data_IF_119124750631
#
_entry.id   IF_119124750631
#
_cell.length_a   1.000
_cell.length_b   1.000
_cell.length_c   1.000
_cell.angle_alpha   90.00
_cell.angle_beta   90.00
_cell.angle_gamma   90.00
#
_symmetry.space_group_name_H-M   'P 1'
#
loop_
_entity.id
_entity.type
_entity.pdbx_description
1 polymer ?
#
# COMPACT_ATOMS: atom_id res chain seq x y z
N UNK A 1 -19.01 22.02 -63.93
CA UNK A 1 -17.32 22.78 -64.58
C UNK A 1 -16.76 23.92 -64.03
N UNK A 2 -15.32 24.19 -63.99
CA UNK A 2 -14.51 24.89 -63.21
C UNK A 2 -14.47 25.04 -62.18
N UNK A 3 -13.52 24.73 -61.50
CA UNK A 3 -12.05 25.10 -61.19
C UNK A 3 -11.94 26.53 -61.19
N UNK A 4 -11.52 27.33 -60.13
CA UNK A 4 -10.14 27.40 -59.06
C UNK A 4 -10.13 28.48 -58.19
N UNK A 5 -10.10 27.93 -57.05
CA UNK A 5 -8.89 28.81 -56.03
C UNK A 5 -8.07 30.14 -55.76
N UNK A 6 -7.62 30.39 -54.86
CA UNK A 6 -6.97 29.96 -53.62
C UNK A 6 -6.30 31.40 -52.43
N UNK A 7 -6.21 30.60 -51.38
CA UNK A 7 -5.19 31.15 -50.36
C UNK A 7 -6.15 32.09 -49.28
N UNK A 8 -6.03 31.46 -48.07
CA UNK A 8 -4.64 31.70 -47.04
C UNK A 8 -4.56 30.71 -46.08
N UNK A 9 -3.46 30.14 -45.64
CA UNK A 9 -2.90 29.63 -44.33
C UNK A 9 -2.28 30.64 -43.52
N UNK A 10 -2.04 30.64 -42.78
CA UNK A 10 -1.79 30.04 -41.12
C UNK A 10 -2.17 30.37 -39.67
N UNK A 11 -2.80 29.58 -38.64
CA UNK A 11 -2.77 30.44 -37.46
C UNK A 11 -3.06 29.48 -36.24
N UNK A 12 -2.14 28.93 -35.48
CA UNK A 12 -2.28 28.87 -34.37
C UNK A 12 -3.08 28.05 -33.56
N UNK A 13 -2.11 26.76 -33.11
CA UNK A 13 -2.48 26.15 -31.88
C UNK A 13 -3.42 26.47 -30.92
N UNK A 14 -4.50 25.83 -30.02
CA UNK A 14 -4.74 26.31 -29.18
C UNK A 14 -4.82 24.35 -28.67
N UNK A 15 -4.13 23.40 -28.32
CA UNK A 15 -4.27 22.07 -27.31
C UNK A 15 -4.76 22.76 -25.82
N UNK A 16 -5.73 21.90 -26.13
CA UNK A 16 -6.65 21.71 -24.74
C UNK A 16 -6.48 20.21 -23.84
N UNK A 17 -5.38 19.86 -23.33
CA UNK A 17 -5.13 18.64 -22.67
C UNK A 17 -5.69 18.79 -21.02
N UNK A 18 -7.79 19.08 -21.52
CA UNK A 18 -8.16 19.32 -19.84
C UNK A 18 -8.15 18.04 -19.29
N UNK A 19 -7.44 16.36 -20.08
CA UNK A 19 -8.08 15.41 -19.56
C UNK A 19 -7.29 14.58 -19.03
N UNK A 20 -6.23 15.49 -17.76
CA UNK A 20 -5.00 14.57 -17.30
C UNK A 20 -4.61 15.15 -15.88
N UNK A 21 -5.36 15.61 -15.44
CA UNK A 21 -5.75 15.90 -14.02
C UNK A 21 -6.34 15.30 -12.70
N UNK A 22 -7.09 14.51 -13.64
CA UNK A 22 -8.19 13.50 -12.23
C UNK A 22 -7.77 12.22 -11.73
N UNK A 23 -6.64 11.85 -12.51
CA UNK A 23 -5.86 10.58 -12.38
C UNK A 23 -3.88 10.50 -11.95
N UNK A 24 -3.63 11.59 -11.62
CA UNK A 24 -2.31 11.74 -10.93
C UNK A 24 -1.75 12.20 -10.21
N UNK A 25 -3.19 12.09 -9.33
CA UNK A 25 -3.46 12.27 -8.11
C UNK A 25 -4.24 11.09 -7.12
N UNK A 26 -4.34 9.89 -7.53
CA UNK A 26 -4.74 8.61 -6.70
C UNK A 26 -3.31 8.93 -5.66
N UNK A 27 -3.21 9.72 -4.46
CA UNK A 27 -2.89 10.06 -3.70
C UNK A 27 -2.14 8.23 -3.19
N UNK A 28 -0.54 8.41 -3.41
CA UNK A 28 0.32 7.14 -3.24
C UNK A 28 -0.51 6.66 -1.40
N UNK A 29 -1.65 6.12 -1.89
CA UNK A 29 -2.09 5.09 -0.82
C UNK A 29 -0.96 4.11 -0.01
N UNK A 30 -0.64 4.51 0.92
CA UNK A 30 0.25 3.68 2.02
C UNK A 30 0.33 2.35 2.12
N UNK A 31 0.70 1.40 1.57
CA UNK A 31 0.09 -0.02 2.07
C UNK A 31 0.36 -0.49 3.10
N UNK A 32 -0.52 -1.17 3.27
CA UNK A 32 -1.32 -1.91 4.61
C UNK A 32 -1.22 -3.35 4.69
N UNK A 33 -0.12 -4.14 4.84
CA UNK A 33 -0.24 -5.59 4.86
C UNK A 33 -1.06 -6.11 6.07
N UNK A 34 -2.37 -6.81 5.96
CA UNK A 34 -2.82 -7.51 7.10
C UNK A 34 -2.85 -9.26 6.73
N UNK A 35 -2.23 -9.70 8.08
CA UNK A 35 -1.75 -11.00 8.05
C UNK A 35 -2.82 -12.30 7.91
N UNK A 36 -3.99 -11.68 8.89
CA UNK A 36 -5.14 -12.48 8.68
C UNK A 36 -6.20 -11.55 9.00
N UNK A 37 -7.57 -12.05 8.66
CA UNK A 37 -9.33 -11.55 8.85
C UNK A 37 -9.17 -11.45 10.69
N UNK A 38 -9.39 -10.58 10.39
CA UNK A 38 -9.41 -9.85 12.16
C UNK A 38 -10.64 -9.42 12.55
N UNK A 39 -10.78 -8.48 12.15
CA UNK A 39 -12.50 -7.36 12.40
C UNK A 39 -12.65 -6.75 10.98
N UNK A 40 -13.99 -7.26 11.09
CA UNK A 40 -14.34 -6.36 9.37
C UNK A 40 -14.82 -4.49 9.40
N UNK A 41 -14.65 -4.14 10.91
CA UNK A 41 -14.45 -2.82 10.51
C UNK A 41 -13.30 -2.38 10.58
N UNK A 42 -12.04 -2.62 11.23
CA UNK A 42 -11.33 -2.66 11.20
C UNK A 42 -10.32 -2.69 9.52
N UNK A 43 -11.31 -3.92 9.10
CA UNK A 43 -10.98 -4.31 7.65
C UNK A 43 -11.30 -3.04 6.46
N UNK A 44 -12.36 -2.50 6.70
CA UNK A 44 -12.92 -1.41 5.96
C UNK A 44 -12.36 -0.26 6.38
N UNK A 45 -11.78 0.42 7.48
CA UNK A 45 -11.71 1.58 7.56
C UNK A 45 -10.00 1.52 7.30
N UNK A 46 -9.40 0.60 7.06
CA UNK A 46 -7.95 0.83 6.71
C UNK A 46 -8.35 0.57 5.21
N UNK A 47 -8.90 -0.06 4.25
CA UNK A 47 -8.99 -0.08 2.38
C UNK A 47 -9.79 1.21 2.55
N UNK A 48 -10.40 1.86 3.39
CA UNK A 48 -11.05 3.25 3.15
C UNK A 48 -9.49 3.87 2.85
N UNK A 49 -8.33 3.90 3.89
CA UNK A 49 -7.28 5.27 4.07
C UNK A 49 -6.21 4.76 3.37
N UNK A 50 -6.22 3.30 3.36
CA UNK A 50 -4.72 2.77 2.71
C UNK A 50 -4.89 1.92 2.12
N UNK A 51 -4.12 1.73 1.13
CA UNK A 51 -4.16 0.34 0.13
C UNK A 51 -3.78 -0.94 0.90
N UNK A 52 -4.97 -1.61 1.35
CA UNK A 52 -5.02 -2.67 2.21
C UNK A 52 -4.62 -4.01 0.98
N UNK A 53 -3.55 -5.01 1.66
CA UNK A 53 -3.16 -6.04 1.65
C UNK A 53 -3.65 -7.10 1.88
N UNK A 54 -4.45 -8.07 1.78
CA UNK A 54 -4.82 -9.13 2.76
C UNK A 54 -4.56 -10.48 2.23
N UNK A 55 -3.44 -11.00 3.33
CA UNK A 55 -2.54 -11.99 3.55
C UNK A 55 -2.97 -13.43 2.61
N UNK A 56 -4.56 -13.72 3.31
CA UNK A 56 -5.64 -14.69 2.75
C UNK A 56 -5.80 -14.64 1.44
N UNK A 57 -5.92 -14.06 0.48
CA UNK A 57 -6.37 -13.66 -0.75
C UNK A 57 -4.77 -13.98 -1.43
N UNK A 58 -4.52 -14.16 -1.23
CA UNK A 58 -2.91 -14.99 -2.06
C UNK A 58 -2.67 -16.05 -1.51
N UNK A 59 -2.34 -17.23 -2.86
CA UNK A 59 -1.73 -18.30 -2.56
C UNK A 59 -0.47 -18.97 -1.92
N UNK A 60 0.25 -18.24 -1.94
CA UNK A 60 1.40 -17.60 -1.35
C UNK A 60 1.61 -16.89 -0.99
N UNK A 61 2.71 -16.69 0.63
CA UNK A 61 3.58 -15.31 1.07
C UNK A 61 4.83 -14.72 -0.13
N UNK A 62 5.08 -16.12 -0.44
CA UNK A 62 6.04 -16.03 -1.83
C UNK A 62 6.31 -14.70 -2.76
N UNK A 63 4.55 -15.14 -3.17
CA UNK A 63 4.01 -14.51 -4.50
C UNK A 63 3.52 -13.29 -4.04
N UNK A 64 3.37 -13.12 -3.27
CA UNK A 64 3.03 -12.02 -3.09
C UNK A 64 3.94 -11.16 -2.26
N UNK A 65 5.25 -11.56 -2.02
CA UNK A 65 6.68 -10.51 -1.63
C UNK A 65 6.99 -9.93 -2.55
N UNK A 66 7.35 -10.87 -3.72
CA UNK A 66 7.52 -10.64 -5.10
C UNK A 66 6.72 -9.45 -5.84
N UNK A 67 5.59 -9.39 -5.44
CA UNK A 67 5.13 -8.55 -6.23
C UNK A 67 4.52 -6.82 -5.65
N UNK A 68 4.79 -6.99 -4.23
CA UNK A 68 4.16 -6.09 -3.53
C UNK A 68 5.70 -5.51 -2.32
N UNK A 69 6.22 -6.42 -1.92
CA UNK A 69 7.76 -6.05 -1.08
C UNK A 69 7.47 -4.67 -0.92
N UNK A 70 8.14 -4.15 -2.30
CA UNK A 70 8.11 -2.22 -2.09
C UNK A 70 7.30 -1.64 -1.91
N UNK A 71 5.78 -2.02 -1.14
CA UNK A 71 4.72 -0.86 -1.72
C UNK A 71 4.00 -1.26 -0.25
N UNK A 72 4.59 -2.29 0.84
CA UNK A 72 4.34 -2.19 2.33
C UNK A 72 5.01 -1.51 2.80
N UNK A 73 4.22 -0.49 3.76
CA UNK A 73 5.08 0.25 4.69
C UNK A 73 4.14 0.45 6.21
N UNK A 74 3.35 -0.52 6.15
CA UNK A 74 2.55 -1.01 7.69
C UNK A 74 1.95 -2.74 7.46
N UNK A 75 2.82 -3.32 8.49
CA UNK A 75 2.25 -4.81 8.81
C UNK A 75 1.08 -4.51 10.26
N UNK A 76 -0.23 -5.12 9.73
CA UNK A 76 -1.13 -5.43 10.39
C UNK A 76 -1.34 -7.26 11.40
N UNK A 77 -0.86 -7.30 12.46
CA UNK A 77 -1.20 -8.66 13.05
C UNK A 77 -1.53 -9.08 14.23
N UNK A 78 -1.75 -10.34 14.45
CA UNK A 78 -2.03 -11.02 16.24
C UNK A 78 -1.02 -11.41 16.22
N UNK A 79 -1.64 -12.06 18.00
CA UNK A 79 -0.95 -12.75 18.83
C UNK A 79 -0.17 -14.61 18.12
N UNK A 80 -1.28 -14.94 16.91
CA UNK A 80 -0.62 -16.10 15.68
C UNK A 80 -0.30 -15.71 15.05
N UNK A 81 -0.41 -14.62 14.20
CA UNK A 81 0.38 -14.29 12.87
C UNK A 81 0.85 -12.84 13.24
N UNK A 82 2.03 -12.59 13.54
CA UNK A 82 2.81 -11.74 13.88
C UNK A 82 3.57 -10.98 12.72
N UNK A 83 4.81 -10.54 12.91
CA UNK A 83 5.92 -10.67 11.99
C UNK A 83 7.28 -10.78 12.46
N UNK A 84 7.58 -11.56 12.01
CA UNK A 84 8.87 -12.82 12.24
C UNK A 84 10.01 -11.98 11.15
N UNK A 85 11.01 -12.46 11.63
CA UNK A 85 12.53 -11.79 11.06
C UNK A 85 12.07 -12.37 9.77
N UNK A 86 11.80 -13.10 8.77
CA UNK A 86 11.43 -13.42 7.46
C UNK A 86 10.80 -12.50 6.89
N UNK A 87 9.54 -12.21 7.16
CA UNK A 87 8.94 -10.92 6.99
C UNK A 87 9.73 -9.46 6.80
N UNK A 88 9.93 -9.21 8.28
CA UNK A 88 10.28 -7.79 8.52
C UNK A 88 11.17 -7.40 7.68
N UNK A 89 12.24 -8.71 7.18
CA UNK A 89 13.56 -8.39 5.86
C UNK A 89 13.30 -8.03 4.60
N UNK A 90 11.96 -9.01 4.26
CA UNK A 90 11.54 -9.18 2.91
C UNK A 90 10.51 -8.14 2.60
N UNK A 91 10.37 -6.98 3.47
CA UNK A 91 9.62 -5.75 3.24
C UNK A 91 10.65 -4.68 3.85
N UNK A 92 11.33 -4.12 2.65
CA UNK A 92 11.87 -3.07 2.88
C UNK A 92 11.57 -1.66 2.62
N UNK A 93 10.58 -1.52 2.99
CA UNK A 93 9.86 -0.14 3.14
C UNK A 93 8.95 -0.21 4.32
N UNK A 94 9.07 -1.19 4.86
CA UNK A 94 8.31 -1.29 6.34
C UNK A 94 8.76 -0.20 7.36
N UNK A 95 7.80 0.55 7.94
CA UNK A 95 7.76 1.55 8.95
C UNK A 95 7.39 1.02 10.08
N UNK A 96 5.53 0.57 10.09
CA UNK A 96 5.78 -0.03 11.00
C UNK A 96 4.92 -1.44 11.26
N UNK A 97 4.64 -1.97 12.71
CA UNK A 97 4.05 -3.20 12.71
C UNK A 97 2.84 -2.85 13.90
N UNK A 98 1.64 -2.91 13.55
CA UNK A 98 0.86 -3.14 14.56
C UNK A 98 0.19 -4.31 14.86
N UNK A 99 -0.13 -4.31 15.85
CA UNK A 99 -0.60 -5.85 16.67
C UNK A 99 -1.94 -5.80 17.13
N UNK A 100 -2.70 -6.84 16.64
CA UNK A 100 -4.37 -6.26 17.23
C UNK A 100 -4.08 -7.38 18.20
N UNK A 101 -3.09 -7.54 19.64
CA UNK A 101 -3.19 -7.71 20.81
C UNK A 101 -2.33 -7.66 21.56
N UNK A 102 -2.62 -7.67 23.13
CA UNK A 102 -1.37 -7.23 24.34
C UNK A 102 0.11 -8.01 24.04
N UNK A 103 -0.06 -9.48 23.53
CA UNK A 103 1.12 -10.26 22.96
C UNK A 103 2.45 -10.02 21.86
N UNK A 104 3.61 -9.63 21.87
CA UNK A 104 3.84 -9.45 21.45
C UNK A 104 5.48 -10.28 20.81
N UNK A 105 4.79 -11.77 21.11
CA UNK A 105 5.50 -13.19 20.99
C UNK A 105 5.87 -13.32 20.12
N UNK A 106 4.98 -12.76 18.55
CA UNK A 106 5.20 -13.12 17.45
C UNK A 106 5.85 -12.34 16.50
N UNK A 107 6.21 -11.18 17.47
CA UNK A 107 6.96 -9.69 16.91
C UNK A 107 8.28 -9.77 16.83
N UNK A 108 9.26 -9.84 15.78
CA UNK A 108 10.42 -9.80 16.35
C UNK A 108 11.41 -8.41 16.13
N UNK A 109 11.18 -7.87 17.38
CA UNK A 109 11.79 -6.66 17.99
C UNK A 109 12.75 -6.29 18.35
N UNK A 110 13.78 -7.70 18.26
CA UNK A 110 15.28 -7.35 18.07
C UNK A 110 15.60 -7.17 16.63
N UNK A 111 15.09 -7.22 15.23
CA UNK A 111 14.89 -6.96 13.99
C UNK A 111 14.08 -5.28 13.66
N UNK A 112 12.71 -5.41 13.69
CA UNK A 112 12.02 -3.97 14.08
C UNK A 112 13.25 -2.97 14.89
N UNK A 113 14.08 -3.19 15.98
CA UNK A 113 14.88 -2.14 16.78
C UNK A 113 16.14 -2.15 15.72
N UNK A 114 16.65 -2.91 15.19
CA UNK A 114 17.67 -2.93 13.78
C UNK A 114 17.75 -1.77 12.88
N UNK A 115 16.20 -2.13 12.45
CA UNK A 115 15.81 -1.29 11.32
C UNK A 115 14.99 -0.43 11.59
N UNK A 116 14.89 -0.25 12.76
CA UNK A 116 14.22 1.17 13.15
C UNK A 116 12.62 1.20 12.92
N UNK A 117 12.17 0.25 13.04
CA UNK A 117 10.05 -0.15 12.70
C UNK A 117 9.82 0.32 14.17
N UNK A 118 8.46 0.81 14.11
CA UNK A 118 7.66 1.24 15.28
C UNK A 118 7.14 -0.45 15.45
N UNK A 119 6.89 -0.02 16.37
CA UNK A 119 5.76 -1.29 17.21
C UNK A 119 4.70 -0.75 18.04
N UNK A 120 3.40 -0.99 17.52
CA UNK A 120 2.38 -0.65 18.73
C UNK A 120 1.28 -2.19 18.89
N UNK A 121 0.63 -1.89 19.75
CA UNK A 121 0.54 -2.67 21.00
C UNK A 121 -1.28 -2.47 21.25
N UNK A 122 -2.32 -3.46 20.82
CA UNK A 122 -3.53 -2.93 21.63
C UNK A 122 -3.56 -2.77 23.11
N UNK A 123 -3.18 -2.01 23.75
CA UNK A 123 -3.29 -2.19 25.16
C UNK A 123 -5.11 -1.68 26.02
N UNK A 124 -5.71 -2.17 26.61
CA UNK A 124 -6.50 -2.01 27.39
C UNK A 124 -6.48 -1.00 28.22
N UNK A 125 -6.96 0.33 28.45
CA UNK A 125 -6.91 1.14 29.44
C UNK A 125 -8.46 1.12 30.04
#
# INVERSE_FOLDING_TARGET
>A
SSYQNPTTQPGEELHSPLCLSHSLLEMEKIGVLMTCPMSPYLERELSTRFTLFKLWEYPSLSDFLKQNSNSIHAVVGNASHGADAQLIDSLPELEIVASYSVGIDKIDLGKCKERVIRVTIYQYS
#
